data_IF_706692633408
#
_entry.id   IF_706692633408
#
_cell.length_a   1.000
_cell.length_b   1.000
_cell.length_c   1.000
_cell.angle_alpha   90.00
_cell.angle_beta   90.00
_cell.angle_gamma   90.00
#
_symmetry.space_group_name_H-M   'P 1'
#
loop_
_entity.id
_entity.type
_entity.pdbx_description
1 polymer ?
#
# COMPACT_ATOMS: atom_id res chain seq x y z
N UNK A 1 19.64 20.62 6.66
CA UNK A 1 18.71 21.53 5.33
C UNK A 1 17.24 21.58 5.45
N UNK A 2 16.52 21.85 5.51
CA UNK A 2 15.46 22.02 5.88
C UNK A 2 14.78 21.45 4.41
N UNK A 3 13.55 20.79 4.21
CA UNK A 3 12.73 20.15 3.23
C UNK A 3 12.75 20.65 1.79
N UNK A 4 13.53 19.94 0.57
CA UNK A 4 13.03 20.02 -0.80
C UNK A 4 11.63 20.50 -0.96
N UNK A 5 11.12 21.58 -1.56
CA UNK A 5 10.09 22.24 -1.99
C UNK A 5 8.70 21.86 -1.51
N UNK A 6 8.51 22.55 -0.41
CA UNK A 6 7.52 22.89 0.18
C UNK A 6 6.35 23.94 -0.98
N UNK A 7 5.64 22.95 -1.57
CA UNK A 7 4.68 23.65 -2.52
C UNK A 7 3.22 24.69 -1.68
N UNK A 8 3.13 25.16 -2.12
CA UNK A 8 2.57 26.46 -1.20
C UNK A 8 1.26 26.54 -2.46
N UNK A 9 0.38 26.11 -1.68
CA UNK A 9 -1.42 26.26 -2.21
C UNK A 9 -1.84 27.72 -1.85
N UNK A 10 -1.67 28.95 -2.64
CA UNK A 10 -2.14 30.09 -1.93
C UNK A 10 -3.62 30.21 -1.99
N UNK A 11 -4.50 29.88 -1.21
CA UNK A 11 -6.00 30.52 -1.38
C UNK A 11 -6.59 31.83 -1.41
N UNK A 12 -7.04 32.05 -2.15
CA UNK A 12 -7.53 33.44 -2.51
C UNK A 12 -8.78 33.98 -1.57
N UNK A 13 -8.56 34.42 -0.53
CA UNK A 13 -9.81 34.72 0.62
C UNK A 13 -10.32 35.88 0.32
N UNK A 14 -10.11 36.57 -0.65
CA UNK A 14 -10.13 37.61 -1.01
C UNK A 14 -9.94 38.98 0.28
N UNK A 15 -11.07 39.45 1.00
CA UNK A 15 -10.78 39.86 1.88
C UNK A 15 -11.51 39.60 3.30
N UNK A 16 -11.27 38.73 3.19
CA UNK A 16 -11.69 37.83 4.36
C UNK A 16 -10.36 36.88 5.29
N UNK A 17 -9.69 37.87 5.99
CA UNK A 17 -8.30 37.54 7.08
C UNK A 17 -8.52 36.36 7.71
N UNK A 18 -7.58 35.63 8.14
CA UNK A 18 -7.51 34.59 9.22
C UNK A 18 -7.94 35.14 10.85
N UNK A 19 -8.35 36.27 10.64
CA UNK A 19 -8.89 37.17 12.07
C UNK A 19 -10.58 37.57 12.28
N UNK A 20 -11.33 37.40 10.88
CA UNK A 20 -12.31 37.75 10.73
C UNK A 20 -13.41 37.33 11.45
N UNK A 21 -13.18 36.65 12.76
CA UNK A 21 -14.31 35.90 13.46
C UNK A 21 -15.28 36.62 13.10
N UNK A 22 -16.03 37.98 13.55
CA UNK A 22 -17.33 38.57 13.43
C UNK A 22 -17.95 38.37 12.16
N UNK A 23 -17.26 38.66 10.89
CA UNK A 23 -18.06 38.39 9.75
C UNK A 23 -18.21 37.10 9.31
N UNK A 24 -17.59 35.49 9.92
CA UNK A 24 -17.92 34.56 10.06
C UNK A 24 -19.23 34.32 10.93
N UNK A 25 -19.25 34.99 12.10
CA UNK A 25 -20.30 35.09 13.19
C UNK A 25 -21.18 35.28 12.65
N UNK A 26 -21.21 36.63 11.71
CA UNK A 26 -22.39 37.33 11.26
C UNK A 26 -23.00 36.79 9.78
N UNK A 27 -22.74 35.67 9.33
CA UNK A 27 -22.89 35.22 8.24
C UNK A 27 -23.76 33.89 8.25
N UNK A 28 -25.29 34.28 8.46
CA UNK A 28 -26.27 33.41 8.77
C UNK A 28 -26.42 32.82 8.09
N UNK A 29 -25.91 32.75 6.47
CA UNK A 29 -26.35 32.59 5.78
C UNK A 29 -25.53 31.39 4.86
N UNK A 30 -24.25 31.38 5.26
CA UNK A 30 -23.28 30.47 5.27
C UNK A 30 -22.70 30.50 4.12
N UNK A 31 -23.02 31.98 3.24
CA UNK A 31 -22.43 32.32 1.76
C UNK A 31 -21.13 32.45 1.81
N UNK A 32 -20.55 32.72 3.13
CA UNK A 32 -19.00 32.87 3.29
C UNK A 32 -18.47 32.41 2.92
N UNK A 33 -18.70 30.96 3.84
CA UNK A 33 -18.35 29.80 4.76
C UNK A 33 -18.12 29.14 3.17
N UNK A 34 -19.32 28.74 2.70
CA UNK A 34 -19.68 28.69 1.28
C UNK A 34 -18.39 28.64 0.46
N UNK A 35 -18.35 29.99 0.00
CA UNK A 35 -17.56 30.45 -0.91
C UNK A 35 -15.79 30.40 -0.67
N UNK A 36 -15.61 30.25 0.68
CA UNK A 36 -13.95 29.99 0.81
C UNK A 36 -13.92 28.31 0.98
N UNK A 37 -15.03 27.56 0.96
CA UNK A 37 -14.83 26.14 0.81
C UNK A 37 -14.35 25.93 -1.04
N UNK A 38 -15.66 26.85 -1.70
CA UNK A 38 -15.52 26.90 -2.80
C UNK A 38 -14.12 27.02 -3.56
N UNK A 39 -12.94 28.54 -3.05
CA UNK A 39 -12.61 28.73 -3.91
C UNK A 39 -10.81 28.18 -2.90
N UNK A 40 -11.03 27.83 -1.67
CA UNK A 40 -10.43 26.33 -1.27
C UNK A 40 -9.95 25.39 -2.29
N UNK A 41 -11.34 24.11 -2.88
CA UNK A 41 -11.75 23.47 -3.59
C UNK A 41 -11.27 24.09 -5.04
N UNK A 42 -11.22 25.34 -5.79
CA UNK A 42 -10.58 25.29 -6.70
C UNK A 42 -9.37 25.90 -7.05
N UNK A 43 -9.01 26.34 -5.97
CA UNK A 43 -7.34 26.51 -6.04
C UNK A 43 -6.49 25.16 -5.91
N UNK A 44 -7.00 24.49 -5.06
CA UNK A 44 -6.61 23.11 -5.36
C UNK A 44 -6.38 22.32 -6.32
N UNK A 45 -7.87 22.44 -7.01
CA UNK A 45 -8.15 21.78 -8.59
C UNK A 45 -6.78 22.36 -9.68
N UNK A 46 -6.49 23.85 -9.00
CA UNK A 46 -6.00 24.70 -10.36
C UNK A 46 -4.49 23.97 -9.82
N UNK A 47 -3.94 24.26 -8.73
CA UNK A 47 -2.72 23.37 -8.54
C UNK A 47 -2.75 22.23 -8.97
N UNK A 48 -3.46 21.27 -8.76
CA UNK A 48 -3.36 20.00 -8.96
C UNK A 48 -3.54 19.81 -10.73
N UNK A 49 -3.88 20.46 -11.37
CA UNK A 49 -3.86 20.90 -12.79
C UNK A 49 -2.36 21.31 -13.63
N UNK A 50 -1.70 22.33 -12.60
CA UNK A 50 -0.64 22.76 -12.62
C UNK A 50 0.39 22.04 -11.97
N UNK A 51 0.12 21.03 -11.37
CA UNK A 51 0.96 20.05 -10.85
C UNK A 51 1.06 18.97 -11.99
N UNK A 52 0.08 18.54 -12.59
CA UNK A 52 -0.06 17.40 -13.64
C UNK A 52 0.45 18.09 -14.79
N UNK A 53 0.60 19.61 -14.96
CA UNK A 53 1.31 19.96 -16.48
C UNK A 53 2.76 19.79 -16.10
N UNK A 54 3.24 20.37 -14.82
CA UNK A 54 4.86 20.54 -14.34
C UNK A 54 5.43 19.11 -14.61
N UNK A 55 4.37 17.56 -13.73
CA UNK A 55 4.80 16.98 -13.98
C UNK A 55 5.16 15.62 -15.44
N UNK A 56 4.18 16.32 -16.29
CA UNK A 56 4.09 16.20 -17.30
C UNK A 56 5.48 16.60 -18.51
N UNK A 57 6.36 17.63 -17.69
CA UNK A 57 7.20 18.60 -18.33
C UNK A 57 8.83 17.41 -17.79
N UNK A 58 9.09 16.50 -18.59
CA UNK A 58 10.01 15.73 -17.85
C UNK A 58 11.57 16.37 -17.23
N UNK A 59 11.26 16.28 -16.33
CA UNK A 59 12.66 16.83 -14.97
C UNK A 59 13.61 15.99 -15.77
N UNK A 60 14.88 16.42 -16.30
CA UNK A 60 15.92 15.70 -17.31
C UNK A 60 16.52 15.05 -15.86
N UNK A 61 16.33 14.16 -15.30
CA UNK A 61 16.94 13.40 -14.46
C UNK A 61 16.45 12.04 -13.12
N UNK A 62 17.12 11.19 -13.15
CA UNK A 62 16.67 10.41 -11.73
C UNK A 62 16.27 10.69 -10.80
N UNK A 63 14.99 10.36 -10.83
CA UNK A 63 14.19 10.61 -9.48
C UNK A 63 14.76 9.33 -8.48
N UNK A 64 15.50 10.23 -7.74
CA UNK A 64 15.77 9.27 -6.39
C UNK A 64 15.08 8.65 -4.89
N UNK A 65 14.59 7.52 -4.81
CA UNK A 65 13.61 6.89 -4.07
C UNK A 65 14.36 7.38 -2.69
N UNK A 66 13.97 8.12 -1.89
CA UNK A 66 15.06 8.20 -0.40
C UNK A 66 14.78 6.66 0.21
N UNK A 67 13.73 5.73 0.52
CA UNK A 67 13.13 5.38 1.49
C UNK A 67 12.93 3.90 0.84
N UNK A 68 12.14 3.35 1.65
CA UNK A 68 10.83 1.77 1.32
C UNK A 68 10.31 2.20 0.65
N UNK A 69 9.76 2.96 1.42
CA UNK A 69 8.06 3.51 1.15
C UNK A 69 8.02 4.56 -0.02
N UNK A 70 8.98 5.49 -0.39
CA UNK A 70 8.92 5.73 -2.10
C UNK A 70 9.31 5.14 -3.06
N UNK A 71 10.27 3.95 -3.08
CA UNK A 71 10.76 3.13 -3.50
C UNK A 71 9.62 2.09 -3.92
N UNK A 72 8.52 1.84 -2.71
CA UNK A 72 7.05 1.12 -3.28
C UNK A 72 6.40 2.17 -3.89
N UNK A 73 5.87 3.43 -3.63
CA UNK A 73 5.09 4.33 -4.55
C UNK A 73 6.01 4.66 -5.83
N UNK A 74 6.69 4.11 -6.14
CA UNK A 74 6.94 4.61 -7.53
C UNK A 74 6.62 3.35 -8.08
N UNK A 75 7.37 1.97 -7.45
CA UNK A 75 6.96 0.59 -8.27
C UNK A 75 5.24 0.29 -8.48
N UNK A 76 4.62 0.77 -7.47
CA UNK A 76 3.20 0.86 -7.88
C UNK A 76 2.62 1.80 -8.86
N UNK A 77 3.09 3.10 -8.98
CA UNK A 77 2.83 3.92 -9.99
C UNK A 77 2.98 3.80 -11.02
N UNK A 78 4.28 2.95 -11.50
CA UNK A 78 4.51 2.54 -12.80
C UNK A 78 3.94 1.52 -13.15
N UNK A 79 3.73 0.18 -12.09
CA UNK A 79 2.93 -0.60 -12.30
C UNK A 79 1.34 -0.42 -12.99
N UNK A 80 0.66 0.68 -12.32
CA UNK A 80 -0.46 1.25 -12.64
C UNK A 80 -0.61 2.16 -13.58
N UNK A 81 0.25 2.37 -14.33
CA UNK A 81 0.24 2.88 -15.84
C UNK A 81 -0.19 1.75 -16.79
N UNK A 82 -0.24 0.23 -16.41
CA UNK A 82 -0.73 -0.87 -17.34
C UNK A 82 0.46 -1.25 -18.05
N UNK A 83 1.53 -1.58 -17.82
CA UNK A 83 2.12 -2.28 -18.81
C UNK A 83 2.44 -3.21 -19.41
N UNK A 84 2.99 -3.44 -20.41
CA UNK A 84 2.87 -5.02 -20.58
C UNK A 84 3.43 -6.36 -20.31
N UNK A 85 4.62 -5.84 -19.21
CA UNK A 85 5.17 -6.91 -19.06
C UNK A 85 6.10 -6.19 -18.10
N UNK A 86 6.19 -6.48 -16.41
CA UNK A 86 6.33 -6.55 -15.66
C UNK A 86 7.60 -7.36 -14.79
N UNK A 87 8.99 -7.12 -15.24
CA UNK A 87 10.42 -7.68 -14.67
C UNK A 87 10.73 -7.73 -13.63
N UNK A 88 10.74 -8.68 -12.43
CA UNK A 88 11.59 -8.14 -11.19
C UNK A 88 13.01 -9.39 -10.86
N UNK A 89 13.95 -8.38 -10.59
CA UNK A 89 15.41 -8.70 -10.02
C UNK A 89 15.08 -8.59 -8.68
N UNK A 90 15.10 -10.17 -8.25
CA UNK A 90 15.77 -9.71 -6.43
C UNK A 90 16.45 -10.88 -5.56
N UNK A 91 17.15 -10.40 -4.57
CA UNK A 91 18.27 -11.70 -4.01
C UNK A 91 17.05 -12.22 -3.48
N UNK A 92 15.94 -11.81 -2.56
CA UNK A 92 15.13 -12.08 -2.18
C UNK A 92 13.56 -12.16 -2.92
N UNK A 93 12.42 -12.71 -2.03
CA UNK A 93 11.24 -12.56 -2.23
C UNK A 93 10.56 -11.31 -1.10
N UNK A 94 11.17 -10.87 -0.10
CA UNK A 94 10.62 -9.82 1.01
C UNK A 94 9.69 -9.12 0.48
N UNK A 95 9.81 -8.57 -0.75
CA UNK A 95 8.83 -7.68 -1.15
C UNK A 95 7.65 -7.95 -2.02
N UNK A 96 7.65 -9.69 -2.04
CA UNK A 96 6.11 -10.19 -1.87
C UNK A 96 4.95 -10.02 -1.24
N UNK A 97 5.03 -9.87 0.33
CA UNK A 97 4.48 -9.31 1.11
C UNK A 97 3.99 -8.16 0.89
N UNK A 98 4.72 -7.29 0.76
CA UNK A 98 4.77 -5.65 0.52
C UNK A 98 3.69 -5.63 -0.49
N UNK A 99 4.09 -6.12 -1.46
CA UNK A 99 3.11 -5.70 -2.81
C UNK A 99 2.62 -6.46 -2.90
N UNK A 100 2.17 -7.47 -2.35
CA UNK A 100 0.75 -8.77 -2.09
C UNK A 100 -0.75 -8.33 -2.86
N UNK A 101 -1.09 -6.97 -2.89
CA UNK A 101 -2.32 -6.57 -2.95
C UNK A 101 -1.99 -6.16 -4.71
N UNK A 102 -0.78 -5.59 -4.69
CA UNK A 102 -0.48 -5.05 -5.97
C UNK A 102 -0.24 -6.10 -7.08
N UNK A 103 0.31 -7.12 -6.94
CA UNK A 103 0.32 -8.26 -7.36
C UNK A 103 -0.51 -8.88 -7.45
N UNK A 104 -1.43 -9.01 -6.95
CA UNK A 104 -3.13 -9.57 -7.23
C UNK A 104 -3.87 -8.67 -8.63
N UNK A 105 -3.61 -7.07 -8.81
CA UNK A 105 -3.93 -5.94 -9.14
C UNK A 105 -3.41 -6.56 -10.93
N UNK A 106 -2.11 -6.55 -10.77
CA UNK A 106 -1.18 -7.17 -12.09
C UNK A 106 -1.62 -7.96 -12.63
N UNK A 107 -1.90 -9.30 -11.85
CA UNK A 107 -2.24 -10.66 -12.65
C UNK A 107 -3.95 -10.21 -12.80
N UNK A 108 -4.41 -9.44 -12.06
CA UNK A 108 -5.83 -9.59 -12.59
C UNK A 108 -5.73 -9.10 -14.05
N UNK A 109 -5.12 -7.77 -14.14
CA UNK A 109 -4.84 -6.85 -15.40
C UNK A 109 -4.24 -7.93 -16.30
N UNK A 110 -3.72 -8.86 -16.84
CA UNK A 110 -3.19 -9.98 -17.39
C UNK A 110 -1.60 -9.04 -17.75
N UNK A 111 -1.00 -8.91 -16.68
CA UNK A 111 0.10 -7.89 -17.48
C UNK A 111 0.97 -9.37 -16.99
N UNK A 112 2.03 -9.28 -17.97
CA UNK A 112 3.05 -10.57 -17.87
C UNK A 112 3.98 -10.10 -16.93
N UNK A 113 3.86 -10.98 -15.45
CA UNK A 113 5.12 -11.07 -14.73
C UNK A 113 5.78 -11.85 -15.25
N UNK A 114 7.32 -11.61 -14.86
CA UNK A 114 8.86 -12.95 -14.83
C UNK A 114 9.26 -11.91 -13.61
N UNK A 115 10.04 -13.04 -13.12
CA UNK A 115 10.68 -12.63 -11.91
C UNK A 115 11.78 -13.82 -12.04
N UNK A 116 12.80 -13.21 -11.27
CA UNK A 116 14.03 -13.60 -11.38
C UNK A 116 14.42 -13.46 -9.94
N UNK A 117 15.10 -14.45 -9.00
CA UNK A 117 15.31 -14.80 -7.59
C UNK A 117 16.87 -15.46 -7.83
N UNK A 118 17.06 -14.80 -6.78
CA UNK A 118 18.85 -15.00 -6.17
C UNK A 118 18.87 -16.62 -5.25
N UNK A 119 19.81 -16.89 -4.63
CA UNK A 119 19.93 -18.41 -4.31
C UNK A 119 18.57 -17.87 -2.89
N UNK A 120 18.71 -19.19 -2.85
CA UNK A 120 17.38 -18.80 -1.22
C UNK A 120 18.65 -19.08 -0.23
N UNK A 121 18.68 -17.99 1.32
CA UNK A 121 18.91 -18.77 2.25
C UNK A 121 18.46 -19.65 3.28
N UNK A 122 17.72 -20.24 3.13
CA UNK A 122 16.61 -20.89 3.35
C UNK A 122 15.87 -20.96 4.92
N UNK A 123 15.63 -19.67 5.16
CA UNK A 123 15.28 -19.11 6.27
C UNK A 123 13.24 -19.46 5.68
N UNK A 124 12.66 -19.75 6.95
CA UNK A 124 10.93 -20.04 6.60
C UNK A 124 10.49 -19.58 5.98
N UNK A 125 10.38 -17.74 6.56
CA UNK A 125 9.70 -17.53 6.01
C UNK A 125 10.11 -16.93 4.46
N UNK A 126 11.37 -17.08 4.09
CA UNK A 126 11.73 -16.53 2.68
C UNK A 126 10.95 -17.97 1.97
N UNK A 127 11.49 -19.04 2.30
CA UNK A 127 10.70 -20.30 1.57
C UNK A 127 9.25 -20.22 1.11
N UNK A 128 8.57 -19.65 2.34
CA UNK A 128 6.99 -19.34 2.06
C UNK A 128 6.53 -18.12 1.12
N UNK A 129 7.79 -16.81 1.14
CA UNK A 129 7.19 -15.86 0.24
C UNK A 129 7.55 -16.21 -1.49
N UNK A 130 8.50 -17.36 -1.09
CA UNK A 130 9.04 -17.62 -2.56
C UNK A 130 7.77 -19.05 -3.28
N UNK A 131 7.11 -19.33 -2.56
CA UNK A 131 6.06 -20.42 -2.59
C UNK A 131 5.10 -19.82 -3.04
N UNK A 132 4.55 -18.69 -1.99
CA UNK A 132 3.44 -17.60 -2.39
C UNK A 132 3.69 -16.93 -4.02
N UNK A 133 5.05 -16.65 -3.92
CA UNK A 133 5.38 -16.02 -5.07
C UNK A 133 4.78 -16.98 -6.31
N UNK A 134 5.58 -18.37 -6.54
CA UNK A 134 5.77 -18.95 -7.58
C UNK A 134 4.07 -19.54 -8.22
N UNK A 135 3.41 -19.68 -7.08
CA UNK A 135 1.19 -19.81 -7.22
C UNK A 135 0.68 -18.90 -7.84
N UNK A 136 1.56 -17.49 -7.57
CA UNK A 136 1.06 -16.26 -8.23
C UNK A 136 1.39 -15.66 -9.58
N UNK A 137 3.18 -16.63 -9.67
CA UNK A 137 3.15 -16.57 -10.86
C UNK A 137 4.07 -17.50 -11.50
N UNK A 138 3.70 -18.14 -12.53
CA UNK A 138 4.45 -19.14 -13.31
C UNK A 138 5.72 -18.69 -13.77
N UNK A 139 6.16 -17.58 -13.73
CA UNK A 139 7.25 -17.33 -14.48
C UNK A 139 8.57 -16.83 -13.43
N UNK A 140 9.09 -17.75 -12.40
CA UNK A 140 10.01 -17.59 -11.60
C UNK A 140 10.97 -18.30 -12.13
N UNK A 141 12.25 -17.33 -12.10
CA UNK A 141 13.52 -18.27 -12.13
C UNK A 141 14.49 -18.05 -10.62
N UNK A 142 14.93 -19.51 -10.40
CA UNK A 142 15.64 -19.24 -9.15
C UNK A 142 16.79 -19.41 -9.30
N UNK A 143 17.68 -19.04 -8.17
CA UNK A 143 19.45 -19.73 -8.03
C UNK A 143 19.75 -18.74 -9.01
N UNK A 144 19.97 -17.65 -9.68
CA UNK A 144 20.40 -16.83 -10.75
C UNK A 144 21.62 -16.34 -9.81
N UNK A 145 22.84 -15.83 -10.53
CA UNK A 145 23.49 -14.80 -10.07
C UNK A 145 23.24 -13.51 -10.61
N UNK A 146 22.48 -12.36 -10.00
CA UNK A 146 21.53 -11.22 -10.34
C UNK A 146 22.75 -10.21 -10.86
N UNK A 147 22.86 -9.11 -11.89
CA UNK A 147 23.02 -8.25 -12.15
C UNK A 147 22.81 -6.79 -11.21
N UNK A 148 21.77 -6.99 -11.06
CA UNK A 148 20.91 -5.72 -10.12
C UNK A 148 19.87 -6.27 -9.78
N UNK A 149 19.65 -5.13 -9.04
CA UNK A 149 18.21 -5.94 -7.92
C UNK A 149 17.16 -4.55 -8.62
N UNK A 150 16.02 -4.81 -8.79
CA UNK A 150 15.19 -3.83 -9.54
C UNK A 150 13.88 -4.61 -10.21
N UNK A 151 12.90 -3.22 -10.48
CA UNK A 151 11.51 -3.57 -11.18
C UNK A 151 11.87 -3.05 -12.79
N UNK A 152 11.81 -3.65 -13.56
CA UNK A 152 11.37 -3.08 -14.90
C UNK A 152 10.24 -3.42 -15.65
N UNK A 153 9.80 -2.09 -16.45
CA UNK A 153 8.22 -2.61 -16.53
C UNK A 153 8.60 -1.80 -17.82
N UNK A 154 8.17 -2.81 -19.06
CA UNK A 154 7.95 -2.86 -20.40
C UNK A 154 6.47 -2.02 -20.91
N UNK A 155 6.48 -1.06 -21.83
CA UNK A 155 5.64 -0.44 -22.31
C UNK A 155 5.71 -1.07 -23.89
N UNK A 156 4.23 -1.35 -24.55
CA UNK A 156 3.86 -1.32 -25.91
C UNK A 156 4.12 0.19 -27.13
N UNK A 157 4.19 1.22 -26.29
CA UNK A 157 4.49 2.37 -26.40
C UNK A 157 5.95 2.69 -26.63
N UNK A 158 6.90 2.87 -27.74
CA UNK A 158 8.00 3.32 -27.72
C UNK A 158 8.33 4.42 -26.91
N UNK A 159 9.44 4.61 -25.89
CA UNK A 159 10.20 5.41 -25.19
C UNK A 159 8.74 5.62 -23.80
N UNK A 160 7.75 4.70 -23.78
CA UNK A 160 7.38 4.59 -21.95
C UNK A 160 7.98 3.44 -20.96
N UNK A 161 8.87 2.63 -21.86
CA UNK A 161 9.08 1.68 -20.69
C UNK A 161 10.13 2.19 -19.59
N UNK A 162 9.89 2.30 -18.24
CA UNK A 162 10.78 2.27 -17.04
C UNK A 162 11.31 1.49 -15.96
N UNK A 163 12.21 1.76 -15.09
CA UNK A 163 12.75 1.00 -14.25
C UNK A 163 12.89 1.88 -13.23
N UNK A 164 13.30 0.61 -11.67
CA UNK A 164 13.38 1.24 -10.68
C UNK A 164 14.04 0.39 -10.06
N UNK A 165 15.43 0.77 -9.66
CA UNK A 165 16.49 -0.23 -9.83
C UNK A 165 17.19 0.34 -8.13
N UNK A 166 17.30 -0.82 -7.12
CA UNK A 166 17.66 -1.20 -6.08
C UNK A 166 19.13 -0.53 -5.96
N UNK A 167 19.01 -0.02 -5.07
CA UNK A 167 20.72 0.77 -4.68
C UNK A 167 21.14 -0.44 -3.48
N UNK A 168 21.98 -1.25 -3.67
CA UNK A 168 23.19 -1.82 -2.86
C UNK A 168 24.13 -0.34 -1.62
N UNK A 169 22.64 0.08 -0.65
CA UNK A 169 23.25 0.82 0.59
C UNK A 169 24.30 0.47 1.56
N UNK A 170 25.36 -0.21 1.05
CA UNK A 170 26.19 -1.26 2.57
C UNK A 170 26.18 -0.41 3.75
N UNK A 171 26.25 0.91 3.44
CA UNK A 171 26.09 2.16 4.56
C UNK A 171 24.69 3.02 5.25
N UNK A 172 23.88 2.08 4.95
CA UNK A 172 22.78 3.45 5.29
C UNK A 172 22.83 4.80 4.54
N UNK A 173 24.11 5.10 4.04
CA UNK A 173 23.26 6.50 3.40
C UNK A 173 23.39 6.53 1.89
N UNK A 174 22.07 6.48 1.80
CA UNK A 174 21.79 6.90 0.09
C UNK A 174 20.41 6.72 -0.12
N UNK A 175 20.15 7.11 -1.33
CA UNK A 175 18.89 6.67 -1.65
C UNK A 175 18.53 5.12 -1.53
N UNK A 176 17.43 4.71 -1.68
CA UNK A 176 16.98 3.01 -1.55
C UNK A 176 16.84 2.56 -2.99
N UNK A 177 16.56 3.51 -3.66
CA UNK A 177 16.56 3.20 -5.08
C UNK A 177 16.41 4.48 -6.41
N UNK A 178 16.60 4.24 -7.59
CA UNK A 178 16.46 5.32 -8.28
C UNK A 178 15.40 4.84 -9.70
N UNK A 179 14.80 5.67 -9.96
CA UNK A 179 13.22 5.59 -11.06
C UNK A 179 13.85 6.37 -12.76
N UNK A 180 14.30 5.23 -13.32
CA UNK A 180 14.36 5.38 -14.60
C UNK A 180 13.14 5.63 -15.85
N UNK A 181 12.71 6.69 -16.50
CA UNK A 181 11.59 7.11 -17.05
C UNK A 181 11.44 7.58 -18.16
N UNK A 182 10.83 7.59 -19.32
CA UNK A 182 10.45 8.22 -20.59
C UNK A 182 12.08 8.24 -21.50
N UNK A 183 12.14 8.94 -22.64
CA UNK A 183 12.94 8.34 -23.71
C UNK A 183 14.18 9.06 -23.32
N UNK A 184 14.70 9.81 -22.38
CA UNK A 184 15.90 10.26 -21.92
C UNK A 184 16.38 8.72 -21.53
N UNK A 185 16.16 8.10 -20.62
CA UNK A 185 16.62 6.89 -19.99
C UNK A 185 16.27 5.20 -20.61
N UNK A 186 15.99 5.20 -22.28
CA UNK A 186 15.44 4.27 -22.96
C UNK A 186 17.05 3.37 -23.28
N UNK A 187 18.14 3.91 -23.42
CA UNK A 187 19.30 3.36 -23.67
C UNK A 187 19.60 2.54 -22.60
N UNK A 188 19.24 3.21 -20.94
CA UNK A 188 19.58 2.21 -20.03
C UNK A 188 18.39 1.39 -19.48
N UNK A 189 17.11 1.83 -19.46
CA UNK A 189 16.23 0.32 -19.39
C UNK A 189 16.45 -0.79 -20.31
N UNK A 190 16.81 -0.55 -21.91
CA UNK A 190 17.32 -1.43 -22.47
C UNK A 190 18.31 -2.11 -22.76
N UNK A 191 19.25 -1.42 -21.79
CA UNK A 191 20.33 -2.33 -21.47
C UNK A 191 20.23 -3.50 -20.67
N UNK A 192 19.49 -2.60 -19.23
CA UNK A 192 19.07 -3.36 -17.94
C UNK A 192 18.04 -5.20 -18.67
N UNK A 193 16.86 -4.45 -19.55
CA UNK A 193 16.12 -5.61 -19.98
C UNK A 193 17.32 -6.74 -20.78
N UNK A 194 17.87 -6.42 -21.71
CA UNK A 194 19.37 -7.04 -22.04
C UNK A 194 20.27 -8.25 -21.59
N UNK A 195 20.83 -7.61 -20.15
CA UNK A 195 21.18 -8.05 -18.88
C UNK A 195 20.72 -9.48 -18.47
N UNK A 196 19.49 -9.40 -18.37
CA UNK A 196 18.30 -10.08 -17.68
C UNK A 196 17.43 -11.10 -18.83
N UNK A 197 17.55 -10.81 -19.73
CA UNK A 197 16.96 -11.75 -20.75
C UNK A 197 17.06 -13.21 -20.79
N UNK A 198 18.18 -13.23 -20.74
CA UNK A 198 18.99 -14.65 -20.39
C UNK A 198 18.54 -16.13 -19.82
N UNK A 199 18.28 -15.17 -18.72
CA UNK A 199 17.47 -15.89 -17.29
C UNK A 199 16.03 -15.80 -17.41
N UNK A 200 15.34 -15.17 -18.04
CA UNK A 200 13.95 -14.88 -18.07
C UNK A 200 12.96 -16.75 -18.81
N UNK A 201 12.16 -16.73 -18.01
CA UNK A 201 11.39 -17.87 -18.77
C UNK A 201 10.52 -17.64 -19.41
N UNK A 202 10.18 -18.24 -20.94
CA UNK A 202 9.13 -18.23 -21.40
C UNK A 202 7.41 -17.80 -20.84
N UNK A 203 7.09 -16.71 -21.18
CA UNK A 203 5.75 -16.73 -20.62
C UNK A 203 4.49 -17.44 -20.77
N UNK A 204 4.34 -17.30 -19.29
CA UNK A 204 3.30 -18.53 -18.97
C UNK A 204 2.04 -17.85 -18.60
N UNK A 205 1.17 -18.46 -19.30
CA UNK A 205 -0.60 -17.56 -18.82
C UNK A 205 -0.48 -17.58 -17.17
N UNK A 206 -0.56 -16.35 -16.62
CA UNK A 206 -1.19 -16.53 -15.17
C UNK A 206 -2.77 -16.59 -15.21
N UNK A 207 -2.82 -17.47 -13.63
CA UNK A 207 -4.62 -17.53 -13.92
C UNK A 207 -4.94 -16.47 -13.18
N UNK A 208 -6.10 -16.18 -13.37
CA UNK A 208 -6.64 -14.79 -13.02
C UNK A 208 -6.95 -15.14 -11.24
N UNK A 209 -6.60 -14.52 -10.32
CA UNK A 209 -6.71 -14.93 -9.18
C UNK A 209 -8.22 -14.25 -8.90
N UNK A 210 -9.21 -14.85 -7.95
CA UNK A 210 -10.70 -15.01 -7.34
C UNK A 210 -10.64 -14.64 -6.04
N UNK A 211 -11.26 -13.95 -5.77
CA UNK A 211 -11.75 -13.49 -4.29
C UNK A 211 -13.04 -14.68 -3.94
N UNK A 212 -12.58 -15.65 -2.57
CA UNK A 212 -13.68 -16.28 -2.21
C UNK A 212 -13.77 -16.13 -0.98
N UNK A 213 -15.56 -16.11 -0.34
CA UNK A 213 -15.59 -16.04 0.88
C UNK A 213 -15.63 -16.54 1.52
N UNK A 214 -15.01 -16.29 2.83
CA UNK A 214 -14.78 -17.38 4.06
C UNK A 214 -15.60 -17.19 5.04
N UNK A 215 -15.38 -18.32 5.71
CA UNK A 215 -16.37 -18.51 7.29
C UNK A 215 -15.51 -17.47 8.43
N UNK A 216 -16.06 -16.44 9.14
CA UNK A 216 -15.53 -16.21 10.27
C UNK A 216 -14.60 -16.52 11.23
N UNK A 217 -15.60 -18.13 10.96
CA UNK A 217 -14.61 -18.84 12.72
C UNK A 217 -13.27 -19.41 12.00
N UNK A 218 -12.62 -19.52 11.23
CA UNK A 218 -11.71 -19.89 10.79
C UNK A 218 -10.63 -18.87 10.89
N UNK A 219 -10.89 -17.73 10.80
CA UNK A 219 -10.10 -16.60 11.41
C UNK A 219 -10.01 -16.83 12.59
N UNK A 220 -11.11 -16.63 13.81
CA UNK A 220 -11.20 -16.93 15.04
C UNK A 220 -10.27 -17.85 15.83
N UNK A 221 -10.20 -18.97 15.14
CA UNK A 221 -9.64 -20.30 15.92
C UNK A 221 -8.27 -19.65 15.38
N UNK A 222 -7.57 -18.81 14.13
CA UNK A 222 -6.37 -18.85 13.85
C UNK A 222 -6.28 -17.83 14.58
N UNK A 223 -6.32 -16.74 14.85
CA UNK A 223 -6.72 -15.70 15.52
C UNK A 223 -6.23 -16.19 17.14
N UNK A 224 -7.24 -16.83 18.06
CA UNK A 224 -6.66 -17.31 19.19
C UNK A 224 -5.86 -18.12 19.62
N UNK A 225 -5.25 -19.01 18.30
CA UNK A 225 -4.50 -19.75 18.62
C UNK A 225 -2.82 -19.19 18.79
N UNK A 226 -2.63 -18.01 17.48
CA UNK A 226 -1.44 -17.26 17.05
C UNK A 226 -1.43 -16.22 17.76
N UNK A 227 -1.76 -15.72 18.80
CA UNK A 227 -2.04 -14.28 19.09
C UNK A 227 -2.12 -14.62 20.69
N UNK A 228 -0.90 -14.34 21.21
CA UNK A 228 -0.80 -14.10 22.88
C UNK A 228 -1.98 -13.83 23.71
N UNK A 229 -2.45 -12.67 23.34
CA UNK A 229 -3.23 -11.57 23.81
C UNK A 229 -4.51 -11.81 23.96
N UNK A 230 -5.02 -13.11 22.85
CA UNK A 230 -6.37 -13.13 22.24
C UNK A 230 -6.86 -14.58 23.14
N UNK A 231 -6.15 -15.68 23.38
CA UNK A 231 -6.28 -16.72 23.82
C UNK A 231 -7.80 -16.90 24.89
N UNK A 232 -7.98 -16.02 25.42
CA UNK A 232 -9.48 -15.79 26.23
C UNK A 232 -10.48 -14.57 25.59
N UNK A 233 -10.14 -14.18 24.51
CA UNK A 233 -10.86 -13.01 24.03
C UNK A 233 -11.89 -13.48 23.58
N UNK A 234 -13.21 -12.87 23.11
CA UNK A 234 -14.32 -13.30 22.19
C UNK A 234 -14.31 -12.79 20.89
N UNK A 235 -14.99 -13.23 20.17
CA UNK A 235 -14.59 -12.52 19.15
C UNK A 235 -16.66 -12.56 18.06
N UNK A 236 -16.43 -11.60 16.91
CA UNK A 236 -17.24 -11.55 16.42
C UNK A 236 -17.12 -10.37 15.10
N UNK A 237 -18.13 -10.75 13.92
CA UNK A 237 -17.90 -9.79 12.43
C UNK A 237 -19.05 -8.91 12.76
N UNK A 238 -18.47 -8.46 13.60
CA UNK A 238 -19.12 -7.29 13.18
C UNK A 238 -19.13 -5.47 12.35
N UNK A 239 -19.86 -5.00 12.23
CA UNK A 239 -19.62 -3.39 11.93
C UNK A 239 -19.65 -1.94 12.86
N UNK A 240 -18.76 -1.62 12.47
CA UNK A 240 -18.04 -0.49 13.56
C UNK A 240 -18.50 0.91 12.38
N UNK A 241 -18.67 1.98 13.54
CA UNK A 241 -18.47 3.38 12.46
C UNK A 241 -17.36 3.65 12.88
N UNK A 242 -16.57 3.87 11.61
CA UNK A 242 -15.77 4.24 11.11
C UNK A 242 -15.05 5.56 12.04
N UNK A 243 -16.24 7.01 12.00
CA UNK A 243 -15.40 8.13 12.82
C UNK A 243 -15.55 7.78 13.99
N UNK A 244 -15.63 6.80 14.75
CA UNK A 244 -15.36 6.36 16.11
C UNK A 244 -13.85 5.71 16.31
N UNK A 245 -13.68 5.18 15.56
CA UNK A 245 -12.03 4.30 15.51
C UNK A 245 -10.81 5.31 15.58
N UNK A 246 -10.28 4.52 16.42
CA UNK A 246 -8.82 5.39 17.45
C UNK A 246 -8.07 4.05 16.06
N UNK A 247 -6.39 4.26 15.86
CA UNK A 247 -5.83 3.87 15.06
C UNK A 247 -4.40 3.51 15.58
N UNK A 248 -4.02 2.12 15.51
CA UNK A 248 -2.49 2.63 16.12
C UNK A 248 -1.48 3.07 15.21
N UNK A 249 -1.51 4.21 14.59
CA UNK A 249 -0.96 4.74 13.73
C UNK A 249 -1.47 6.16 13.13
N UNK A 250 -0.41 7.29 13.15
CA UNK A 250 -1.06 8.30 12.61
C UNK A 250 -0.88 8.54 11.79
N UNK A 251 0.36 7.97 10.93
CA UNK A 251 0.55 8.08 9.74
C UNK A 251 0.45 7.03 8.48
N UNK A 252 -0.17 7.06 7.89
CA UNK A 252 -0.90 6.08 7.00
C UNK A 252 0.27 6.18 5.60
N UNK A 253 0.62 4.94 5.29
CA UNK A 253 1.56 5.47 4.14
C UNK A 253 0.92 5.56 2.67
N UNK A 254 1.36 5.91 1.91
CA UNK A 254 0.62 6.36 0.52
C UNK A 254 0.84 4.90 -0.36
N UNK A 255 2.02 4.20 -0.73
CA UNK A 255 1.59 3.20 -1.34
C UNK A 255 1.06 1.79 -0.66
N UNK A 256 1.01 1.71 0.50
CA UNK A 256 -0.34 0.95 0.70
C UNK A 256 -1.65 1.46 0.77
N UNK A 257 -1.34 2.87 1.10
CA UNK A 257 -3.06 3.53 0.75
C UNK A 257 -3.21 3.03 -1.03
N UNK A 258 -2.60 3.27 -1.67
CA UNK A 258 -2.88 3.17 -3.06
C UNK A 258 -3.08 1.28 -3.64
N UNK A 259 -2.25 0.43 -2.72
CA UNK A 259 -3.00 -0.61 -2.89
C UNK A 259 -4.33 -0.90 -2.67
N UNK A 260 -4.41 -0.45 -1.38
CA UNK A 260 -6.39 -0.69 -0.69
C UNK A 260 -7.05 0.28 -1.90
N UNK A 261 -6.82 1.43 -2.55
CA UNK A 261 -7.62 1.53 -3.23
C UNK A 261 -7.90 0.56 -4.89
N UNK A 262 -6.87 0.16 -5.39
CA UNK A 262 -6.83 -1.15 -6.04
C UNK A 262 -7.62 -2.64 -5.54
N UNK A 263 -7.57 -2.88 -4.34
CA UNK A 263 -7.88 -3.66 -3.55
C UNK A 263 -9.48 -4.02 -3.43
N UNK A 264 -9.99 -2.45 -3.16
CA UNK A 264 -11.08 -2.07 -2.97
C UNK A 264 -11.91 -2.21 -3.94
N UNK A 265 -11.40 -1.78 -4.99
CA UNK A 265 -12.37 -1.87 -6.47
C UNK A 265 -12.64 -3.78 -6.74
N UNK A 266 -11.26 -4.45 -6.22
CA UNK A 266 -11.34 -6.00 -6.24
C UNK A 266 -12.51 -6.52 -5.94
N UNK A 267 -12.76 -5.91 -4.27
CA UNK A 267 -13.67 -6.49 -3.43
C UNK A 267 -14.86 -6.04 -4.25
N UNK A 268 -15.26 -4.58 -5.02
CA UNK A 268 -16.61 -4.30 -5.44
C UNK A 268 -16.95 -4.96 -6.63
N UNK A 269 -16.40 -5.76 -7.66
CA UNK A 269 -16.41 -6.34 -8.96
C UNK A 269 -16.93 -7.53 -8.55
N UNK A 270 -16.85 -8.47 -7.61
CA UNK A 270 -16.68 -9.33 -7.12
C UNK A 270 -18.01 -9.39 -6.43
N UNK A 271 -19.03 -8.05 -6.09
CA UNK A 271 -19.74 -7.73 -5.89
C UNK A 271 -19.69 -8.09 -3.79
N UNK A 272 -18.72 -8.37 -3.44
CA UNK A 272 -18.38 -8.59 -1.96
C UNK A 272 -18.38 -7.49 -1.25
N UNK A 273 -18.88 -7.78 0.11
CA UNK A 273 -18.66 -6.56 1.18
C UNK A 273 -17.18 -6.48 1.44
N UNK A 274 -17.22 -4.62 1.42
CA UNK A 274 -16.10 -4.58 1.44
C UNK A 274 -14.74 -5.08 2.69
N UNK A 275 -13.76 -5.19 2.25
CA UNK A 275 -12.83 -5.55 3.43
C UNK A 275 -13.42 -7.20 4.41
N UNK A 276 -14.21 -7.74 3.69
CA UNK A 276 -14.76 -8.71 4.75
C UNK A 276 -13.79 -9.92 4.53
N UNK A 277 -14.49 -11.27 4.93
CA UNK A 277 -13.38 -12.29 5.14
C UNK A 277 -13.51 -12.91 4.04
N UNK A 278 -12.42 -12.68 3.22
CA UNK A 278 -11.99 -13.57 2.05
C UNK A 278 -10.90 -14.26 1.57
N UNK A 279 -10.93 -15.28 0.77
CA UNK A 279 -9.31 -15.73 0.70
C UNK A 279 -8.96 -15.54 -1.13
N UNK A 280 -8.31 -15.38 -1.42
CA UNK A 280 -7.33 -15.49 -2.64
C UNK A 280 -7.42 -16.87 -3.15
N UNK A 281 -7.80 -17.21 -4.35
CA UNK A 281 -8.17 -18.32 -4.88
C UNK A 281 -6.96 -18.09 -6.20
N UNK A 282 -6.07 -19.16 -6.58
CA UNK A 282 -5.38 -19.27 -7.61
C UNK A 282 -4.86 -20.28 -8.11
N UNK A 283 -5.58 -20.80 -9.11
CA UNK A 283 -4.72 -22.73 -9.04
C UNK A 283 -4.94 -22.81 -7.93
N UNK A 284 -3.49 -23.55 -7.33
CA UNK A 284 -3.63 -24.31 -5.98
C UNK A 284 -3.03 -23.20 -4.76
N UNK A 285 -2.96 -21.49 -5.23
CA UNK A 285 -2.78 -21.03 -4.27
C UNK A 285 -4.42 -20.36 -3.45
N UNK A 286 -4.18 -20.79 -2.06
CA UNK A 286 -5.53 -20.63 -0.74
C UNK A 286 -4.57 -19.46 0.11
N UNK A 287 -5.28 -18.58 -0.22
CA UNK A 287 -4.23 -17.36 1.14
C UNK A 287 -5.89 -16.38 1.71
N UNK A 288 -5.76 -16.94 2.81
CA UNK A 288 -6.95 -15.82 3.66
C UNK A 288 -6.14 -14.48 3.66
N UNK A 289 -7.17 -13.60 3.28
CA UNK A 289 -6.81 -11.84 3.33
C UNK A 289 -7.51 -11.91 4.77
N UNK A 290 -6.66 -11.55 5.40
CA UNK A 290 -7.55 -10.59 6.76
C UNK A 290 -8.17 -9.52 6.54
N UNK A 291 -9.29 -9.84 7.37
CA UNK A 291 -9.93 -8.10 7.61
C UNK A 291 -9.18 -7.68 8.55
N UNK A 292 -9.95 -5.98 9.17
CA UNK A 292 -9.47 -5.53 9.51
C UNK A 292 -10.00 -5.67 10.89
N UNK A 293 -8.97 -5.80 11.88
CA UNK A 293 -9.31 -6.48 13.14
C UNK A 293 -8.94 -5.25 13.98
N UNK A 294 -10.12 -5.13 15.57
CA UNK A 294 -10.68 -4.38 16.02
C UNK A 294 -10.79 -4.66 17.60
N UNK A 295 -9.71 -4.25 18.36
CA UNK A 295 -10.17 -4.27 19.57
C UNK A 295 -10.88 -3.26 20.16
N UNK A 296 -12.31 -3.89 21.04
CA UNK A 296 -12.87 -2.90 21.42
C UNK A 296 -13.25 -3.16 22.52
N UNK A 297 -13.24 -2.06 23.53
CA UNK A 297 -13.87 -1.70 25.24
C UNK A 297 -15.08 -1.05 25.49
N UNK A 298 -15.41 -0.85 26.56
CA UNK A 298 -16.81 -0.32 26.33
C UNK A 298 -16.51 1.15 26.07
N UNK A 299 -15.75 1.97 26.28
CA UNK A 299 -15.40 2.98 25.66
C UNK A 299 -14.73 3.67 24.44
N UNK A 300 -14.17 2.21 23.68
CA UNK A 300 -13.34 2.36 22.03
C UNK A 300 -13.22 1.53 21.15
N UNK A 301 -13.17 1.95 20.36
CA UNK A 301 -13.01 0.70 19.08
C UNK A 301 -11.06 1.17 18.86
N UNK A 302 -10.42 0.35 18.72
CA UNK A 302 -9.23 0.32 18.29
C UNK A 302 -8.33 -0.46 17.42
N UNK A 303 -8.59 0.03 16.44
CA UNK A 303 -7.83 -0.79 14.95
C UNK A 303 -6.05 -1.55 15.02
N UNK A 304 -6.41 -2.60 15.24
CA UNK A 304 -4.85 -3.42 15.19
C UNK A 304 -4.54 -3.48 14.13
N UNK A 305 -5.54 -4.35 12.78
CA UNK A 305 -4.71 -5.00 11.93
C UNK A 305 -5.75 -3.92 10.82
N UNK A 306 -5.12 -3.06 9.54
CA UNK A 306 -5.64 -2.62 8.70
C UNK A 306 -6.31 -1.38 8.96
N UNK A 307 -5.51 -0.35 9.60
CA UNK A 307 -4.96 1.15 9.96
C UNK A 307 -5.43 1.73 8.47
N UNK A 308 -4.99 0.94 7.40
CA UNK A 308 -5.12 1.24 5.90
C UNK A 308 -6.54 1.49 5.50
N UNK A 309 -7.11 0.58 5.44
CA UNK A 309 -8.19 0.19 5.47
C UNK A 309 -9.36 1.15 5.96
N UNK A 310 -9.07 1.23 7.52
CA UNK A 310 -9.77 2.11 8.02
C UNK A 310 -9.42 3.82 7.83
N UNK A 311 -8.44 3.86 7.22
CA UNK A 311 -7.96 5.12 6.39
C UNK A 311 -9.05 5.05 5.30
N UNK A 312 -8.99 4.91 4.36
CA UNK A 312 -9.70 4.46 3.17
C UNK A 312 -10.93 4.40 3.33
N UNK A 313 -11.58 3.61 4.22
CA UNK A 313 -13.13 4.11 4.63
C UNK A 313 -13.79 5.22 4.82
N UNK A 314 -12.71 6.03 5.93
CA UNK A 314 -12.96 7.21 6.23
C UNK A 314 -12.59 8.13 5.49
N UNK A 315 -11.78 7.91 4.39
CA UNK A 315 -11.62 9.55 3.40
C UNK A 315 -11.82 9.07 2.23
N UNK A 316 -12.98 7.89 1.94
CA UNK A 316 -13.75 7.58 1.11
C UNK A 316 -15.55 7.69 1.24
N UNK A 317 -15.72 8.36 2.89
CA UNK A 317 -16.98 8.81 3.24
C UNK A 317 -17.60 7.45 3.55
N UNK A 318 -17.04 6.31 4.07
CA UNK A 318 -17.83 4.83 4.10
C UNK A 318 -17.93 5.12 5.66
N UNK A 319 -19.33 5.18 5.96
CA UNK A 319 -19.22 5.19 7.19
C UNK A 319 -19.65 3.98 8.66
N UNK A 320 -19.65 2.89 7.88
CA UNK A 320 -19.63 1.35 8.69
C UNK A 320 -18.02 0.91 7.95
N UNK A 321 -17.62 0.18 8.95
CA UNK A 321 -15.91 -1.32 8.25
C UNK A 321 -16.79 -2.07 8.77
N UNK A 322 -17.13 -3.09 7.97
CA UNK A 322 -17.07 -4.59 8.22
C UNK A 322 -15.25 -5.09 9.23
N UNK A 323 -15.19 -5.75 9.96
CA UNK A 323 -14.13 -6.04 10.99
C UNK A 323 -14.69 -7.55 12.14
N UNK A 324 -13.42 -7.81 11.85
CA UNK A 324 -13.30 -9.09 13.23
C UNK A 324 -13.24 -8.12 14.64
N UNK A 325 -14.27 -8.44 15.36
CA UNK A 325 -14.23 -7.31 16.33
C UNK A 325 -13.86 -8.14 17.66
N UNK A 326 -12.42 -8.41 18.31
CA UNK A 326 -12.06 -8.78 19.64
C UNK A 326 -12.49 -8.06 20.97
N UNK A 327 -13.05 -8.36 21.86
CA UNK A 327 -13.41 -8.12 23.07
C UNK A 327 -12.81 -9.15 24.50
N UNK A 328 -12.86 -8.48 25.49
CA UNK A 328 -12.06 -9.10 26.93
C UNK A 328 -10.60 -9.00 26.47
N UNK A 329 -10.02 -8.02 26.16
CA UNK A 329 -8.78 -7.76 25.76
C UNK A 329 -7.91 -6.78 26.68
N UNK A 330 -7.40 -7.08 27.73
CA UNK A 330 -6.41 -6.51 28.95
C UNK A 330 -5.16 -5.96 28.53
N UNK A 331 -4.67 -6.58 27.81
CA UNK A 331 -2.85 -6.47 27.58
C UNK A 331 -2.59 -4.94 26.86
N UNK A 332 -1.83 -4.10 27.16
CA UNK A 332 -1.27 -3.26 26.75
C UNK A 332 -1.21 -2.99 25.64
N UNK A 333 -1.12 -1.81 24.58
CA UNK A 333 -0.89 -1.49 23.11
C UNK A 333 0.70 -0.97 23.25
N UNK A 334 1.34 -1.34 21.99
CA UNK A 334 2.56 -1.10 22.10
C UNK A 334 2.46 0.66 21.21
N UNK A 335 1.33 1.54 21.70
CA UNK A 335 1.30 2.57 21.25
C UNK A 335 0.43 3.45 21.78
N UNK A 336 0.10 4.52 21.90
CA UNK A 336 -1.39 5.23 22.08
C UNK A 336 -1.86 5.61 21.08
N UNK A 337 -3.23 4.96 21.13
CA UNK A 337 -4.30 5.14 20.07
C UNK A 337 -4.53 6.70 19.48
N UNK A 338 -4.64 6.67 18.11
CA UNK A 338 -5.09 7.91 17.82
C UNK A 338 -6.36 8.28 16.75
N UNK A 339 -7.41 9.25 16.99
CA UNK A 339 -8.30 9.39 16.04
C UNK A 339 -8.07 9.35 14.95
N UNK A 340 -9.28 8.76 14.07
CA UNK A 340 -8.95 8.49 12.93
C UNK A 340 -9.26 9.76 11.62
N UNK A 341 -9.96 10.85 12.56
CA UNK A 341 -9.56 12.33 11.83
C UNK A 341 -8.14 12.73 11.73
N UNK A 342 -7.19 12.35 13.22
CA UNK A 342 -5.88 13.32 13.00
C UNK A 342 -4.77 12.40 11.84
N UNK A 343 -5.24 11.18 11.29
CA UNK A 343 -4.22 10.32 10.66
C UNK A 343 -4.16 11.54 9.71
N UNK A 344 -3.02 11.25 8.72
CA UNK A 344 -2.18 11.32 7.23
C UNK A 344 -1.57 10.54 6.60
N UNK A 345 -1.91 11.00 5.15
CA UNK A 345 -1.29 9.86 3.96
C UNK A 345 0.08 10.00 4.08
N UNK A 346 1.04 9.66 3.99
CA UNK A 346 2.39 10.20 4.18
C UNK A 346 3.20 9.31 2.86
N UNK A 347 4.39 10.15 2.46
CA UNK A 347 5.24 9.07 1.20
C UNK A 347 6.12 8.76 2.14
N UNK A 348 6.87 9.51 3.09
CA UNK A 348 7.40 9.26 3.90
C UNK A 348 7.21 9.19 6.06
N UNK A 349 7.96 8.25 6.25
CA UNK A 349 7.53 8.02 7.55
C UNK A 349 8.45 8.27 8.51
N UNK A 350 8.42 8.78 9.86
CA UNK A 350 9.46 8.75 10.46
C UNK A 350 9.00 7.59 11.76
N UNK A 351 10.35 6.79 11.42
CA UNK A 351 10.17 4.71 12.25
C UNK A 351 9.93 5.97 14.15
N UNK A 352 8.24 5.48 14.45
CA UNK A 352 8.33 5.49 15.87
C UNK A 352 8.88 4.39 16.60
N UNK A 353 9.48 4.93 18.15
CA UNK A 353 9.99 3.72 18.91
C UNK A 353 8.67 3.27 19.33
N UNK A 354 9.00 1.41 19.13
CA UNK A 354 7.34 0.63 19.25
C UNK A 354 7.99 -0.74 20.41
N UNK A 355 7.21 -0.82 21.13
CA UNK A 355 7.50 -1.52 21.80
C UNK A 355 6.95 -2.95 21.10
N UNK A 356 7.80 -3.67 20.57
CA UNK A 356 7.59 -4.79 19.56
C UNK A 356 7.06 -6.23 20.46
N UNK A 357 6.96 -6.29 21.60
CA UNK A 357 6.62 -7.26 22.43
C UNK A 357 5.44 -7.28 22.78
N UNK A 358 4.63 -6.32 22.84
CA UNK A 358 3.24 -5.82 22.79
C UNK A 358 2.12 -5.44 21.17
N UNK A 359 3.07 -5.81 20.54
CA UNK A 359 2.77 -6.51 18.92
C UNK A 359 1.48 -7.58 19.24
N UNK A 360 -0.01 -7.24 18.43
CA UNK A 360 -0.37 -8.48 18.16
C UNK A 360 0.11 -9.18 16.79
N UNK A 361 0.25 -10.08 16.86
CA UNK A 361 1.01 -11.00 15.57
C UNK A 361 -0.02 -11.36 14.30
N UNK A 362 -0.73 -10.66 14.57
CA UNK A 362 -2.40 -10.80 13.57
C UNK A 362 -1.83 -11.51 12.89
N UNK A 363 -0.77 -10.99 11.11
CA UNK A 363 -0.71 -11.81 10.21
C UNK A 363 -0.08 -12.94 10.13
N UNK A 364 1.19 -13.51 11.12
CA UNK A 364 1.50 -14.46 11.30
C UNK A 364 0.59 -15.63 11.72
N UNK A 365 -0.41 -15.25 12.52
CA UNK A 365 -1.54 -15.80 13.02
C UNK A 365 -2.22 -16.55 12.05
N UNK A 366 -2.68 -15.28 11.06
CA UNK A 366 -3.76 -16.09 10.04
C UNK A 366 -2.71 -16.60 9.29
N UNK A 367 -1.22 -16.49 8.48
CA UNK A 367 -0.83 -16.78 7.81
C UNK A 367 0.77 -17.26 8.50
N UNK A 368 0.64 -18.96 9.42
CA UNK A 368 1.65 -19.05 9.61
C UNK A 368 2.73 -19.76 8.72
N UNK A 369 4.19 -19.65 8.95
CA UNK A 369 5.01 -20.41 8.06
C UNK A 369 5.46 -21.13 9.00
#
# INVERSE_FOLDING_TARGET
QLHRELQEVTLPTGKITATDFQKLADDKSDKIIQKLYDDGRNATLKFLANELVNVKSPKSGVVECEDEDAKYFEIIELGDQNPEEIVVVANSARWVWDLFPTLLNWTKQSISLRVCLGASNGQPAETQRRKLLSQLCPNVCEGVKLPFEGFLFRSKEYGHSSAVVMRNCDEGRGPAAAKYAGEVHDAAISALFKTIEHHLTPTSAASTPALVVQPATEYFERLRKGVKQYRNAQFSLDRVKVRDLLLTTRDIREYKYRQIVSFAQLYREHALTLFGPVQVAQGELQSLVTPPVVESTPDKNIVIQGNTRAAYCFLNGIEELDCIRVRGVNSPLPVTPVEIRRMRVVTQRKTPNLEYELFRKIEQAIRPY
#
